data_IF_451428124474
#
_entry.id   IF_451428124474
#
_cell.length_a   1.000
_cell.length_b   1.000
_cell.length_c   1.000
_cell.angle_alpha   90.00
_cell.angle_beta   90.00
_cell.angle_gamma   90.00
#
_symmetry.space_group_name_H-M   'P 1'
#
loop_
_entity.id
_entity.type
_entity.pdbx_description
1 polymer ?
#
# COMPACT_ATOMS: atom_id res chain seq x y z
N UNK A 1 -6.76 -23.83 -13.91
CA UNK A 1 -5.37 -22.97 -13.30
C UNK A 1 -5.75 -22.50 -11.98
N UNK A 2 -5.28 -23.51 -11.18
CA UNK A 2 -4.91 -23.91 -9.97
C UNK A 2 -4.07 -22.71 -8.92
N UNK A 3 -3.27 -22.07 -9.52
CA UNK A 3 -2.37 -22.09 -8.74
C UNK A 3 -1.77 -20.33 -9.15
N UNK A 4 -2.92 -19.61 -9.37
CA UNK A 4 -2.66 -18.03 -9.88
C UNK A 4 -4.45 -17.42 -9.14
N UNK A 5 -3.45 -16.25 -8.84
CA UNK A 5 -4.77 -15.27 -8.54
C UNK A 5 -3.51 -14.35 -7.79
N UNK A 6 -4.15 -13.21 -6.94
CA UNK A 6 -4.43 -12.37 -5.98
C UNK A 6 -3.95 -13.02 -4.28
N UNK A 7 -3.06 -12.52 -3.94
CA UNK A 7 -2.79 -12.95 -2.79
C UNK A 7 -3.71 -12.70 -1.23
N UNK A 8 -4.04 -11.75 -1.91
CA UNK A 8 -4.98 -10.59 -1.39
C UNK A 8 -5.82 -9.82 -1.76
N UNK A 9 -7.28 -8.75 -1.58
CA UNK A 9 -7.83 -8.35 -2.35
C UNK A 9 -8.42 -7.06 -1.23
N UNK A 10 -8.39 -6.02 -1.45
CA UNK A 10 -9.06 -5.21 -0.67
C UNK A 10 -9.71 -4.06 -1.47
N UNK A 11 -11.08 -4.66 -1.19
CA UNK A 11 -12.76 -4.08 -2.49
C UNK A 11 -13.45 -3.60 -1.69
N UNK A 12 -14.46 -2.79 -2.11
CA UNK A 12 -15.54 -2.56 -1.80
C UNK A 12 -16.81 -3.58 -1.85
N UNK A 13 -17.66 -3.79 -0.83
CA UNK A 13 -18.74 -4.91 -1.13
C UNK A 13 -20.36 -4.53 -2.12
N UNK A 14 -19.86 -2.92 -1.85
CA UNK A 14 -21.38 -2.28 -2.86
C UNK A 14 -20.86 -0.74 -3.04
N UNK A 15 -21.62 -0.24 -3.55
CA UNK A 15 -21.42 1.50 -4.48
C UNK A 15 -20.74 2.19 -2.90
N UNK A 16 -19.61 2.40 -3.90
CA UNK A 16 -18.73 3.60 -3.31
C UNK A 16 -18.13 4.98 -4.29
N UNK A 17 -18.17 6.08 -3.54
CA UNK A 17 -17.60 7.17 -4.03
C UNK A 17 -16.06 7.03 -4.32
N UNK A 18 -15.67 7.44 -5.82
CA UNK A 18 -14.10 7.65 -6.26
C UNK A 18 -13.45 8.00 -5.47
N UNK A 19 -14.20 9.73 -4.90
CA UNK A 19 -13.64 10.48 -4.08
C UNK A 19 -12.95 9.93 -2.86
N UNK A 20 -13.99 9.35 -2.30
CA UNK A 20 -13.53 8.66 -1.43
C UNK A 20 -12.70 7.20 -1.08
N UNK A 21 -12.77 6.85 -2.32
CA UNK A 21 -11.64 5.48 -2.13
C UNK A 21 -10.24 5.93 -2.70
N UNK A 22 -9.34 7.40 -3.08
CA UNK A 22 -8.59 8.31 -2.75
C UNK A 22 -7.78 8.48 -1.78
N UNK A 23 -8.99 8.66 -0.33
CA UNK A 23 -8.51 8.75 0.99
C UNK A 23 -7.73 7.08 1.34
N UNK A 24 -8.76 6.22 0.74
CA UNK A 24 -8.54 4.94 1.34
C UNK A 24 -7.14 4.42 0.85
N UNK A 25 -6.73 4.56 -0.42
CA UNK A 25 -5.47 4.48 -1.14
C UNK A 25 -4.39 5.00 -0.45
N UNK A 26 -4.75 6.20 -0.35
CA UNK A 26 -3.11 7.21 0.19
C UNK A 26 -3.15 6.76 1.57
N UNK A 27 -3.75 6.46 2.72
CA UNK A 27 -3.97 5.54 3.86
C UNK A 27 -3.32 4.15 3.60
N UNK A 28 -3.78 3.28 3.18
CA UNK A 28 -2.88 2.62 2.18
C UNK A 28 -1.40 2.38 1.82
N UNK A 29 -1.04 3.59 1.12
CA UNK A 29 0.01 3.51 0.83
C UNK A 29 0.88 3.96 1.75
N UNK A 30 0.80 5.47 2.19
CA UNK A 30 1.55 5.85 2.97
C UNK A 30 1.94 4.49 4.20
N UNK A 31 0.98 4.05 5.01
CA UNK A 31 0.94 3.03 5.83
C UNK A 31 2.82 1.86 5.17
N UNK A 32 2.03 1.35 4.49
CA UNK A 32 3.14 0.27 3.55
C UNK A 32 4.88 0.97 2.88
N UNK A 33 4.57 2.05 2.50
CA UNK A 33 5.79 2.99 1.96
C UNK A 33 6.35 4.19 3.04
N UNK A 34 5.59 4.50 3.62
CA UNK A 34 6.11 5.67 4.56
C UNK A 34 6.09 5.52 5.91
N UNK A 35 5.13 5.33 7.04
CA UNK A 35 4.85 4.91 8.33
C UNK A 35 5.42 3.74 8.54
N UNK A 36 5.82 2.23 8.00
CA UNK A 36 6.72 1.51 8.03
C UNK A 36 6.11 0.33 8.48
N UNK A 37 4.56 -0.14 8.60
CA UNK A 37 3.58 -0.79 8.20
C UNK A 37 3.80 -2.05 7.44
N UNK A 38 4.17 -2.92 7.94
CA UNK A 38 4.33 -4.39 6.97
C UNK A 38 3.24 -5.39 6.83
N UNK A 39 2.12 -5.47 7.48
CA UNK A 39 0.90 -6.54 6.94
C UNK A 39 0.17 -5.77 6.36
N UNK A 40 -0.72 -6.56 5.27
CA UNK A 40 -1.73 -6.39 4.41
C UNK A 40 -3.05 -5.44 5.58
N UNK A 41 -2.96 -5.88 7.13
CA UNK A 41 -4.00 -5.76 7.89
C UNK A 41 -3.82 -4.48 8.38
N UNK A 42 -2.73 -4.34 8.61
CA UNK A 42 -2.33 -3.16 9.46
C UNK A 42 -2.28 -1.92 8.25
N UNK A 43 -2.48 -1.60 6.93
CA UNK A 43 -2.31 -1.38 5.56
C UNK A 43 -3.59 -0.83 5.84
N UNK A 44 -4.53 -1.77 5.46
CA UNK A 44 -5.88 -1.42 5.16
C UNK A 44 -6.54 -0.66 6.32
N UNK A 45 -6.44 -1.29 7.47
CA UNK A 45 -7.19 -0.47 8.74
C UNK A 45 -6.20 0.79 8.46
N UNK A 46 -5.03 1.56 8.50
CA UNK A 46 -4.35 2.57 8.33
C UNK A 46 -5.18 3.57 6.86
N UNK A 47 -5.71 2.66 5.65
CA UNK A 47 -6.36 3.18 5.12
C UNK A 47 -7.75 3.33 5.63
N UNK A 48 -8.57 3.02 6.13
CA UNK A 48 -9.73 3.41 6.60
C UNK A 48 -9.60 4.52 7.40
N UNK A 49 -8.03 4.68 9.06
CA UNK A 49 -8.14 5.77 9.76
C UNK A 49 -8.45 6.96 8.94
N UNK A 50 -7.15 6.71 7.91
CA UNK A 50 -6.95 7.99 7.35
C UNK A 50 -7.92 8.55 6.37
N UNK A 51 -9.13 8.02 5.89
CA UNK A 51 -10.04 8.65 5.58
C UNK A 51 -10.79 9.16 6.73
N UNK A 52 -11.00 8.54 7.66
CA UNK A 52 -11.79 9.37 8.92
C UNK A 52 -10.91 10.47 9.28
N UNK A 53 -10.14 10.40 9.23
CA UNK A 53 -9.59 11.82 9.77
C UNK A 53 -9.06 12.73 8.57
N UNK A 54 -9.02 12.51 7.50
CA UNK A 54 -8.84 13.96 6.45
C UNK A 54 -10.32 13.97 5.55
N UNK A 55 -10.90 12.76 5.45
CA UNK A 55 -12.30 13.16 4.91
C UNK A 55 -13.18 14.62 5.28
N UNK A 56 -13.65 15.22 4.30
CA UNK A 56 -14.86 16.43 4.98
C UNK A 56 -15.54 15.57 6.06
N UNK A 57 -16.39 16.14 6.67
CA UNK A 57 -16.96 15.43 7.95
C UNK A 57 -18.36 14.64 7.47
N UNK A 58 -18.33 13.75 7.95
CA UNK A 58 -19.62 12.94 7.54
C UNK A 58 -19.89 12.55 5.94
N UNK A 59 -18.43 12.76 5.63
CA UNK A 59 -18.55 11.80 3.76
C UNK A 59 -18.38 10.81 3.95
N UNK A 60 -17.84 10.03 3.46
CA UNK A 60 -17.84 8.68 3.26
C UNK A 60 -17.98 7.39 3.96
N UNK A 61 -18.78 7.60 5.27
CA UNK A 61 -18.56 6.32 6.45
C UNK A 61 -18.97 5.17 5.81
N UNK A 62 -19.45 5.18 4.58
CA UNK A 62 -20.58 3.73 4.60
C UNK A 62 -18.82 3.15 3.67
N UNK A 63 -17.98 3.63 3.12
CA UNK A 63 -16.90 3.08 3.12
C UNK A 63 -15.57 2.11 3.67
N UNK A 64 -15.99 2.74 4.72
CA UNK A 64 -15.48 1.98 6.36
C UNK A 64 -15.67 0.59 6.49
N UNK A 65 -17.26 1.02 6.36
CA UNK A 65 -18.13 -0.37 6.35
C UNK A 65 -17.81 -1.47 5.15
N UNK A 66 -17.93 -0.68 3.97
CA UNK A 66 -17.73 -1.80 3.02
C UNK A 66 -16.65 -2.24 2.30
N UNK A 67 -15.48 -1.74 2.52
CA UNK A 67 -14.49 -1.79 2.06
C UNK A 67 -13.40 -3.40 3.02
N UNK A 68 -12.91 -4.07 2.63
CA UNK A 68 -13.07 -5.46 2.74
C UNK A 68 -11.86 -6.38 2.59
N UNK A 69 -10.97 -6.66 3.72
CA UNK A 69 -9.97 -7.48 2.83
C UNK A 69 -10.01 -8.66 2.93
N UNK A 70 -10.15 -9.26 2.04
CA UNK A 70 -9.93 -10.84 1.37
C UNK A 70 -9.09 -11.57 1.58
N UNK A 71 -8.55 -12.11 2.28
CA UNK A 71 -7.06 -12.74 2.53
C UNK A 71 -6.53 -13.35 3.78
N UNK A 72 -5.41 -13.02 4.28
CA UNK A 72 -4.59 -12.96 5.65
C UNK A 72 -4.53 -11.85 5.85
N UNK A 73 -4.82 -11.03 7.33
CA UNK A 73 -4.50 -9.89 7.56
C UNK A 73 -2.79 -10.02 7.55
N UNK A 74 -2.43 -10.84 8.20
CA UNK A 74 -1.15 -10.98 8.81
C UNK A 74 -0.35 -11.62 7.63
N UNK A 75 -0.94 -11.16 6.46
CA UNK A 75 0.28 -11.32 5.07
C UNK A 75 1.29 -10.14 5.18
N UNK A 76 2.37 -10.63 5.23
CA UNK A 76 3.80 -9.54 5.23
C UNK A 76 3.83 -8.84 3.57
N UNK A 77 3.37 -7.84 3.29
CA UNK A 77 3.85 -7.41 1.84
C UNK A 77 5.31 -7.30 1.51
N UNK A 78 5.37 -7.98 0.91
CA UNK A 78 6.85 -7.90 -0.68
C UNK A 78 7.17 -6.39 -0.78
N UNK A 79 7.44 -5.42 0.26
CA UNK A 79 8.15 -4.18 -0.48
C UNK A 79 9.33 -4.39 -1.32
N UNK A 80 9.98 -3.78 -2.02
CA UNK A 80 11.40 -3.51 -1.87
C UNK A 80 11.79 -3.18 -1.22
N UNK A 81 12.56 -3.42 -0.17
CA UNK A 81 13.68 -2.96 0.64
C UNK A 81 14.47 -1.28 -0.38
N UNK A 82 14.18 -0.79 0.01
CA UNK A 82 14.96 0.91 0.01
C UNK A 82 16.33 0.45 0.22
N UNK A 83 16.79 0.09 -1.15
CA UNK A 83 18.31 -0.34 -0.89
C UNK A 83 19.13 0.38 -0.13
N UNK A 84 19.22 0.24 1.37
CA UNK A 84 20.41 0.51 2.34
C UNK A 84 21.30 0.97 1.52
N UNK A 85 21.55 2.16 0.77
CA UNK A 85 23.05 2.38 0.53
C UNK A 85 23.96 2.50 1.87
N UNK A 86 24.23 1.15 2.09
CA UNK A 86 25.08 0.20 2.76
C UNK A 86 26.92 0.79 2.95
N UNK A 87 26.77 1.06 1.36
CA UNK A 87 28.20 1.73 1.42
C UNK A 87 28.24 3.28 0.05
N UNK A 88 28.16 3.97 0.91
CA UNK A 88 28.56 5.81 0.43
C UNK A 88 29.69 5.75 -0.79
N UNK A 89 30.27 4.32 -1.49
CA UNK A 89 31.47 4.42 -1.73
C UNK A 89 31.19 3.69 -3.30
N UNK A 90 30.32 3.08 -3.60
CA UNK A 90 29.63 2.65 -4.71
C UNK A 90 28.46 2.82 -6.03
N UNK A 91 29.03 4.74 -6.51
CA UNK A 91 28.21 5.01 -7.87
C UNK A 91 28.59 4.42 -8.74
N UNK A 92 27.51 2.90 -9.18
CA UNK A 92 27.68 2.52 -10.41
C UNK A 92 27.78 3.76 -11.65
N UNK A 93 28.78 4.55 -11.84
CA UNK A 93 28.12 4.88 -13.16
C UNK A 93 28.68 3.98 -14.58
N UNK A 94 27.54 4.51 -15.78
CA UNK A 94 27.66 2.84 -16.59
C UNK A 94 29.52 3.19 -16.95
N UNK A 95 29.92 2.04 -17.77
CA UNK A 95 30.79 1.67 -18.51
C UNK A 95 31.49 2.36 -19.72
N UNK A 96 32.17 3.55 -19.20
CA UNK A 96 32.95 3.90 -20.89
C UNK A 96 34.06 2.90 -20.89
N UNK A 97 33.78 1.91 -21.69
CA UNK A 97 35.02 1.12 -21.94
C UNK A 97 36.17 2.16 -22.96
N UNK A 98 37.36 2.20 -21.92
CA UNK A 98 38.41 2.50 -23.05
C UNK A 98 39.59 1.16 -22.58
N UNK A 99 39.50 0.30 -24.05
CA UNK A 99 40.46 -0.22 -24.56
C UNK A 99 41.99 0.14 -24.60
N UNK A 100 42.50 -1.06 -24.54
CA UNK A 100 44.25 -0.13 -24.59
C UNK A 100 44.72 0.58 -25.36
#
# INVERSE_FOLDING_TARGET
>A
MANAGPVASWSATGLGLVTGHDYLEKGFFLALFHDGWRTVGDATTQGKLYLIQNAPVGRYRDLVDTFVLLGDPTLKVRTLETAAVTNPTTVYLPTVLQSP
#
